data_IF_103907829546
#
_entry.id   IF_103907829546
#
_cell.length_a   1.000
_cell.length_b   1.000
_cell.length_c   1.000
_cell.angle_alpha   90.00
_cell.angle_beta   90.00
_cell.angle_gamma   90.00
#
_symmetry.space_group_name_H-M   'P 1'
#
loop_
_entity.id
_entity.type
_entity.pdbx_description
1 polymer ?
#
# COMPACT_ATOMS: atom_id res chain seq x y z
N UNK A 1 4.60 11.55 6.53
CA UNK A 1 4.69 11.45 5.04
C UNK A 1 3.09 11.68 4.32
N UNK A 2 3.41 12.28 3.24
CA UNK A 2 1.67 12.25 2.29
C UNK A 2 1.79 11.17 1.74
N UNK A 3 0.56 10.79 1.11
CA UNK A 3 0.50 9.56 0.05
C UNK A 3 1.34 9.71 -1.08
N UNK A 4 1.71 11.26 -1.59
CA UNK A 4 2.62 11.26 -2.47
C UNK A 4 4.08 10.74 -2.27
N UNK A 5 4.47 10.90 -1.41
CA UNK A 5 5.65 10.74 -0.67
C UNK A 5 5.91 8.95 -0.49
N UNK A 6 4.88 8.35 -0.44
CA UNK A 6 4.54 6.81 -0.32
C UNK A 6 4.64 5.93 -1.95
N UNK A 7 4.13 7.11 -2.88
CA UNK A 7 3.98 6.63 -4.28
C UNK A 7 5.44 6.74 -5.01
N UNK A 8 5.83 8.35 -4.61
CA UNK A 8 7.58 8.36 -5.22
C UNK A 8 8.28 7.03 -4.50
N UNK A 9 8.34 6.69 -3.19
CA UNK A 9 8.94 5.72 -2.71
C UNK A 9 8.39 4.26 -3.40
N UNK A 10 7.62 3.74 -3.88
CA UNK A 10 7.02 2.76 -4.82
C UNK A 10 7.83 2.87 -5.82
N UNK A 11 7.45 3.58 -6.96
CA UNK A 11 8.09 3.77 -8.19
C UNK A 11 9.47 4.28 -7.97
N UNK A 12 10.07 5.12 -7.69
CA UNK A 12 11.65 5.73 -8.01
C UNK A 12 12.68 4.83 -6.98
N UNK A 13 12.21 4.37 -6.08
CA UNK A 13 13.03 3.34 -5.30
C UNK A 13 12.84 2.12 -4.87
N UNK A 14 11.54 1.48 -4.67
CA UNK A 14 11.43 0.31 -4.49
C UNK A 14 11.49 -0.12 -6.30
N UNK A 15 10.58 0.13 -7.08
CA UNK A 15 10.59 -0.01 -8.19
C UNK A 15 9.76 -1.25 -8.90
N UNK A 16 9.96 -2.18 -8.22
CA UNK A 16 8.88 -3.11 -8.98
C UNK A 16 8.30 -4.34 -7.82
N UNK A 17 7.34 -4.46 -8.50
CA UNK A 17 6.13 -4.74 -7.14
C UNK A 17 5.56 -6.19 -7.78
N UNK A 18 5.08 -6.91 -6.63
CA UNK A 18 4.67 -8.17 -7.62
C UNK A 18 3.15 -7.95 -7.59
N UNK A 19 2.78 -7.93 -8.90
CA UNK A 19 0.81 -7.88 -8.97
C UNK A 19 -0.03 -9.18 -8.80
N UNK A 20 -0.56 -8.95 -8.37
CA UNK A 20 -2.14 -9.87 -8.82
C UNK A 20 -3.04 -10.03 -9.15
N UNK A 21 -3.80 -11.05 -9.88
CA UNK A 21 -4.84 -10.80 -10.75
C UNK A 21 -5.32 -12.19 -10.12
N UNK A 22 -6.99 -12.34 -10.69
CA UNK A 22 -7.21 -13.88 -11.00
C UNK A 22 -7.08 -14.38 -12.25
N UNK A 23 -6.75 -15.56 -12.62
CA UNK A 23 -6.72 -16.41 -13.71
C UNK A 23 -8.20 -16.95 -13.68
N UNK A 24 -8.50 -16.92 -15.48
CA UNK A 24 -9.69 -18.04 -15.40
C UNK A 24 -9.72 -19.42 -15.12
N UNK A 25 -9.03 -20.31 -14.35
CA UNK A 25 -9.46 -21.02 -13.48
C UNK A 25 -9.98 -20.66 -11.44
N UNK A 26 -10.03 -18.85 -11.71
CA UNK A 26 -10.62 -18.60 -10.33
C UNK A 26 -9.02 -18.77 -9.22
N UNK A 27 -8.20 -18.88 -9.54
CA UNK A 27 -6.90 -19.20 -8.55
C UNK A 27 -6.36 -17.38 -8.95
N UNK A 28 -5.52 -17.02 -7.90
CA UNK A 28 -4.69 -16.05 -8.12
C UNK A 28 -3.44 -16.48 -8.57
N UNK A 29 -2.66 -15.49 -9.44
CA UNK A 29 -1.68 -15.01 -10.20
C UNK A 29 -1.08 -14.23 -10.12
N UNK A 30 0.27 -14.43 -9.80
CA UNK A 30 1.12 -13.18 -9.36
C UNK A 30 2.62 -13.28 -10.62
N UNK A 31 2.82 -11.60 -10.49
CA UNK A 31 4.18 -11.87 -11.48
C UNK A 31 4.54 -10.45 -11.47
N UNK A 32 5.88 -10.43 -11.35
CA UNK A 32 6.93 -9.15 -10.84
C UNK A 32 6.51 -8.19 -12.73
N UNK A 33 5.68 -7.02 -11.77
CA UNK A 33 6.19 -5.75 -13.04
C UNK A 33 6.63 -4.37 -12.10
N UNK A 34 7.16 -3.76 -13.00
CA UNK A 34 7.80 -2.45 -12.62
C UNK A 34 6.83 -1.48 -12.72
N UNK A 35 7.06 -0.65 -11.76
CA UNK A 35 5.86 0.55 -11.58
C UNK A 35 6.50 1.88 -12.11
N UNK A 36 6.10 2.19 -12.86
CA UNK A 36 6.77 3.50 -14.16
C UNK A 36 6.42 4.90 -14.13
N UNK A 37 5.71 5.02 -13.36
CA UNK A 37 5.29 6.54 -13.13
C UNK A 37 3.99 6.61 -11.70
N UNK A 38 4.35 7.88 -11.22
CA UNK A 38 3.76 8.13 -10.27
C UNK A 38 3.20 9.73 -10.46
N UNK A 39 1.95 9.83 -10.17
CA UNK A 39 1.23 11.13 -9.82
C UNK A 39 0.17 11.47 -8.91
N UNK A 40 -0.45 12.56 -8.68
CA UNK A 40 -1.63 12.83 -8.23
C UNK A 40 -3.18 12.11 -8.37
N UNK A 41 -2.48 11.49 -9.71
CA UNK A 41 -3.83 10.58 -10.44
C UNK A 41 -3.81 9.13 -10.01
N UNK A 42 -2.30 8.38 -9.44
CA UNK A 42 -2.22 7.28 -9.40
C UNK A 42 -0.87 6.63 -9.39
N UNK A 43 -0.61 5.05 -9.59
CA UNK A 43 0.92 4.88 -10.25
C UNK A 43 0.48 3.99 -11.33
N UNK A 44 1.74 4.04 -12.26
CA UNK A 44 1.53 3.74 -13.33
C UNK A 44 2.38 2.89 -14.00
N UNK A 45 2.02 1.33 -14.64
CA UNK A 45 2.43 0.06 -15.67
C UNK A 45 2.19 -0.15 -16.62
N UNK A 46 3.04 -0.98 -17.01
CA UNK A 46 2.38 -1.42 -18.80
C UNK A 46 3.00 -2.84 -18.50
N UNK A 47 2.04 -3.67 -19.73
CA UNK A 47 1.96 -5.09 -20.10
C UNK A 47 2.09 -5.10 -21.79
N UNK A 48 2.25 -5.92 -22.21
CA UNK A 48 2.18 -6.19 -23.45
C UNK A 48 0.25 -6.52 -24.35
N UNK A 49 -0.21 -6.46 -25.05
CA UNK A 49 -1.60 -6.54 -25.57
C UNK A 49 -2.04 -8.38 -25.76
N UNK A 50 -0.51 -8.79 -25.88
CA UNK A 50 -0.66 -10.26 -26.37
C UNK A 50 -0.31 -11.38 -24.82
N UNK A 51 -0.59 -10.85 -23.73
CA UNK A 51 -0.31 -11.60 -22.51
C UNK A 51 -1.52 -11.78 -21.71
N UNK A 52 -1.56 -13.33 -21.65
CA UNK A 52 -2.88 -13.26 -20.19
C UNK A 52 -3.20 -12.15 -19.25
N UNK A 53 -2.21 -11.57 -18.74
CA UNK A 53 -2.02 -10.39 -17.60
C UNK A 53 -2.88 -9.31 -18.21
N UNK A 54 -2.87 -8.99 -19.61
CA UNK A 54 -3.41 -8.09 -20.05
C UNK A 54 -4.90 -8.19 -20.46
N UNK A 55 -5.25 -9.69 -20.48
CA UNK A 55 -6.60 -9.59 -20.97
C UNK A 55 -7.16 -9.63 -19.26
N UNK A 56 -6.25 -9.90 -18.03
CA UNK A 56 -7.29 -9.93 -16.89
C UNK A 56 -7.03 -9.06 -16.43
N UNK A 57 -6.12 -7.75 -16.70
CA UNK A 57 -6.67 -6.28 -16.65
C UNK A 57 -7.78 -5.79 -17.05
N UNK A 58 -8.19 -5.80 -18.38
CA UNK A 58 -9.26 -5.34 -19.22
C UNK A 58 -10.39 -5.72 -18.34
N UNK A 59 -10.41 -7.38 -18.27
CA UNK A 59 -11.63 -7.53 -17.51
C UNK A 59 -11.80 -7.55 -16.14
N UNK A 60 -11.25 -7.69 -15.57
CA UNK A 60 -10.91 -7.28 -13.84
C UNK A 60 -11.34 -6.16 -13.46
N UNK A 61 -10.59 -5.23 -14.09
CA UNK A 61 -10.32 -3.98 -13.75
C UNK A 61 -10.07 -3.13 -12.81
N UNK A 62 -9.49 -4.24 -12.24
CA UNK A 62 -8.74 -4.50 -10.56
C UNK A 62 -7.53 -5.07 -10.06
N UNK A 63 -6.64 -4.55 -9.64
CA UNK A 63 -5.13 -5.09 -9.20
C UNK A 63 -4.88 -5.17 -7.93
N UNK A 64 -4.20 -6.03 -7.02
CA UNK A 64 -3.53 -5.58 -5.95
C UNK A 64 -2.54 -5.93 -6.61
N UNK A 65 -1.43 -5.09 -5.21
CA UNK A 65 0.63 -5.40 -5.27
C UNK A 65 0.84 -5.23 -4.08
N UNK A 66 2.43 -5.65 -3.86
CA UNK A 66 2.80 -5.39 -2.91
C UNK A 66 4.06 -5.89 -3.58
N UNK A 67 5.05 -4.47 -2.63
CA UNK A 67 6.33 -4.43 -3.54
C UNK A 67 7.35 -4.37 -2.21
N UNK A 68 8.09 -4.78 -1.89
CA UNK A 68 9.21 -4.36 -0.40
C UNK A 68 10.94 -4.22 -1.62
N UNK A 69 11.75 -3.20 -0.35
CA UNK A 69 12.80 -3.44 -0.25
C UNK A 69 13.44 -2.97 1.05
N UNK A 70 14.58 -3.99 0.93
CA UNK A 70 14.91 -3.68 2.55
C UNK A 70 14.67 -4.11 3.40
N UNK A 71 13.79 -3.20 4.61
CA UNK A 71 12.71 -3.19 5.69
C UNK A 71 11.46 -2.67 5.34
N UNK A 72 11.55 -1.81 4.01
CA UNK A 72 10.07 -1.23 3.93
C UNK A 72 9.41 -1.94 2.97
N UNK A 73 8.17 -1.68 2.62
CA UNK A 73 6.97 -2.82 2.27
C UNK A 73 5.82 -1.51 2.11
N UNK A 74 5.84 -1.48 0.75
CA UNK A 74 4.35 -0.85 0.16
C UNK A 74 3.41 -2.20 -0.48
N UNK A 75 2.22 -1.90 0.29
CA UNK A 75 0.92 -3.05 -0.60
C UNK A 75 -0.26 -1.49 -1.19
N UNK A 76 -0.73 -1.94 -1.91
CA UNK A 76 -1.54 -1.71 -2.79
C UNK A 76 -2.60 -2.42 -3.47
N UNK A 77 -4.30 -2.22 -3.37
CA UNK A 77 -5.44 -2.51 -3.82
C UNK A 77 -6.28 -1.42 -4.54
N UNK A 78 -6.58 -1.96 -5.71
CA UNK A 78 -7.68 -1.16 -6.21
C UNK A 78 -7.78 -1.07 -7.99
N UNK A 79 -8.66 -0.04 -8.28
CA UNK A 79 -9.46 -0.19 -9.56
C UNK A 79 -8.12 0.09 -10.76
N UNK A 80 -8.13 -0.26 -11.50
CA UNK A 80 -7.46 0.47 -12.76
C UNK A 80 -8.34 0.59 -13.84
N UNK A 81 -7.38 1.08 -14.74
CA UNK A 81 -8.01 2.02 -16.04
C UNK A 81 -6.92 1.79 -17.76
N UNK A 82 -7.11 1.29 -18.30
CA UNK A 82 -6.39 1.60 -19.49
C UNK A 82 -6.49 2.63 -20.05
N UNK A 83 -5.06 3.24 -20.21
CA UNK A 83 -4.74 4.39 -20.84
C UNK A 83 -4.51 4.44 -22.08
N UNK A 84 -4.11 3.41 -23.00
CA UNK A 84 -2.93 3.40 -24.23
C UNK A 84 -1.83 3.66 -23.92
N UNK A 85 -1.69 4.16 -24.87
CA UNK A 85 -0.45 4.59 -25.11
C UNK A 85 0.38 5.97 -24.66
N UNK A 86 -0.70 6.58 -24.35
CA UNK A 86 -1.27 8.19 -23.84
C UNK A 86 0.22 8.61 -23.06
N UNK A 87 1.02 7.74 -22.25
CA UNK A 87 1.82 8.05 -21.43
C UNK A 87 3.40 7.31 -21.59
N UNK A 88 3.26 6.76 -22.72
CA UNK A 88 4.18 5.82 -23.46
C UNK A 88 5.65 6.31 -23.58
N UNK A 89 5.52 7.52 -24.10
CA UNK A 89 7.02 8.36 -24.58
C UNK A 89 7.86 8.92 -23.11
N UNK A 90 6.58 9.17 -22.49
CA UNK A 90 7.21 9.61 -20.89
C UNK A 90 8.13 8.34 -20.23
N UNK A 91 7.27 6.99 -19.98
CA UNK A 91 7.44 6.15 -19.26
C UNK A 91 9.17 5.76 -20.10
N UNK A 92 9.14 5.73 -21.26
CA UNK A 92 10.50 5.27 -22.22
C UNK A 92 11.35 6.46 -21.65
N UNK A 93 11.39 7.99 -21.46
CA UNK A 93 12.26 8.86 -21.13
C UNK A 93 12.93 8.61 -19.49
N UNK A 94 11.64 8.11 -19.30
CA UNK A 94 12.43 8.50 -17.43
C UNK A 94 12.92 6.86 -17.54
N UNK A 95 12.58 6.11 -18.01
CA UNK A 95 12.97 4.54 -17.67
C UNK A 95 13.83 3.80 -18.91
N UNK A 96 14.87 4.61 -18.63
CA UNK A 96 16.22 4.23 -20.30
C UNK A 96 15.86 2.73 -20.94
N UNK A 97 16.44 1.64 -19.91
CA UNK A 97 16.63 0.42 -19.71
C UNK A 97 15.77 0.16 -20.61
N UNK A 98 14.05 0.54 -20.73
CA UNK A 98 12.91 -0.05 -21.77
C UNK A 98 13.03 -0.32 -23.22
N UNK A 99 13.75 0.93 -23.85
CA UNK A 99 14.52 1.00 -24.76
C UNK A 99 15.04 -0.13 -25.01
N UNK A 100 15.90 -0.78 -24.85
CA UNK A 100 16.78 -1.95 -24.96
C UNK A 100 15.85 -3.20 -24.96
N UNK A 101 14.90 -3.50 -24.40
CA UNK A 101 13.42 -4.29 -24.04
C UNK A 101 12.75 -4.72 -24.85
N UNK A 102 12.35 -3.61 -25.62
CA UNK A 102 11.45 -3.21 -26.49
C UNK A 102 12.11 -1.71 -27.49
N UNK A 103 13.23 -2.30 -28.77
CA UNK A 103 13.57 -1.54 -29.36
C UNK A 103 12.84 -1.15 -30.29
N UNK A 104 13.08 0.32 -31.18
CA UNK A 104 12.03 0.25 -32.36
C UNK A 104 10.43 0.60 -31.82
N UNK A 105 9.52 -0.20 -32.95
CA UNK A 105 7.93 0.45 -33.10
C UNK A 105 7.49 -1.28 -32.31
N UNK A 106 8.34 -2.33 -31.63
CA UNK A 106 7.86 -3.52 -31.26
C UNK A 106 7.45 -2.99 -29.85
N UNK A 107 7.53 -1.24 -28.98
CA UNK A 107 6.58 -0.73 -27.77
C UNK A 107 5.52 -0.38 -28.15
N UNK A 108 4.86 -0.69 -29.81
CA UNK A 108 3.30 -0.51 -29.95
C UNK A 108 2.35 -1.73 -29.48
N UNK A 109 3.63 -2.49 -29.32
CA UNK A 109 2.72 -4.27 -28.36
C UNK A 109 2.45 -3.52 -27.20
N UNK A 110 2.72 -2.06 -26.37
CA UNK A 110 2.64 -2.04 -25.04
C UNK A 110 1.07 -1.03 -24.71
N UNK A 111 0.97 -1.29 -23.44
CA UNK A 111 0.00 0.05 -23.13
C UNK A 111 -0.41 0.03 -21.63
N UNK A 112 -0.57 1.32 -21.24
CA UNK A 112 -0.66 1.63 -20.17
C UNK A 112 -1.59 1.74 -19.17
N UNK A 113 -1.15 1.14 -17.91
CA UNK A 113 -2.31 1.23 -16.93
C UNK A 113 -2.33 1.83 -15.75
N UNK A 114 -3.33 2.56 -15.46
CA UNK A 114 -2.91 3.28 -14.31
C UNK A 114 -3.49 2.86 -12.76
N UNK A 115 -3.67 2.46 -12.10
CA UNK A 115 -3.94 2.31 -10.95
C UNK A 115 -4.40 3.98 -10.46
N UNK A 116 -6.00 4.18 -10.04
CA UNK A 116 -6.28 5.51 -10.12
C UNK A 116 -7.24 5.45 -8.69
N UNK A 117 -7.90 4.35 -8.36
CA UNK A 117 -8.75 3.84 -7.16
C UNK A 117 -7.73 3.00 -6.06
N UNK A 118 -7.42 3.53 -5.44
CA UNK A 118 -6.89 2.36 -4.46
C UNK A 118 -6.44 3.05 -2.87
N UNK A 119 -6.84 2.02 -2.19
CA UNK A 119 -6.25 1.59 -0.74
C UNK A 119 -5.03 0.45 -0.23
N UNK A 120 -4.23 0.92 0.36
CA UNK A 120 -3.05 -0.39 0.83
C UNK A 120 -2.10 0.97 2.27
N UNK A 121 -1.41 -0.02 2.43
CA UNK A 121 -0.81 0.49 3.65
C UNK A 121 1.24 0.56 3.06
N UNK A 122 1.71 1.11 4.01
CA UNK A 122 3.42 1.06 4.13
C UNK A 122 3.49 0.92 5.37
N UNK A 123 4.65 -0.35 5.04
CA UNK A 123 4.96 -0.92 6.70
C UNK A 123 6.97 -0.31 6.55
N UNK A 124 7.31 -0.20 7.71
CA UNK A 124 8.84 0.32 7.92
C UNK A 124 9.36 -0.94 9.33
N UNK A 125 9.90 -1.47 9.35
CA UNK A 125 10.33 -2.66 10.54
C UNK A 125 12.15 -2.05 10.29
N UNK A 126 12.24 -1.08 9.93
CA UNK A 126 13.70 -0.67 9.80
C UNK A 126 14.38 -0.59 11.39
N UNK A 127 13.25 0.36 12.33
CA UNK A 127 13.49 0.20 13.57
C UNK A 127 12.55 -1.11 14.48
N UNK A 128 12.82 -2.16 14.97
CA UNK A 128 12.21 -2.91 15.44
C UNK A 128 11.51 -2.49 16.67
N UNK A 129 11.74 -1.32 17.81
CA UNK A 129 11.55 -1.06 18.89
C UNK A 129 10.71 0.20 18.42
N UNK A 130 10.31 0.68 17.08
CA UNK A 130 9.44 1.91 16.66
C UNK A 130 9.11 1.34 15.31
N UNK A 131 8.20 0.08 15.05
CA UNK A 131 7.90 0.18 13.68
C UNK A 131 6.93 1.43 12.95
N UNK A 132 6.60 1.56 11.96
CA UNK A 132 5.90 2.65 11.57
C UNK A 132 5.05 1.49 10.74
N UNK A 133 3.72 2.14 10.68
CA UNK A 133 2.40 1.97 9.54
C UNK A 133 1.72 3.05 8.97
N UNK A 134 1.60 3.43 7.95
CA UNK A 134 0.42 4.09 7.64
C UNK A 134 -0.47 3.70 6.71
N UNK A 135 -0.89 4.40 6.29
CA UNK A 135 -2.51 4.20 5.30
C UNK A 135 -2.07 4.92 4.34
N UNK A 136 -2.35 4.69 2.84
CA UNK A 136 -2.05 4.76 1.64
C UNK A 136 -3.68 4.77 0.68
N UNK A 137 -3.61 5.83 0.17
CA UNK A 137 -4.94 6.15 -0.52
C UNK A 137 -4.91 6.91 -1.82
N UNK A 138 -5.42 6.40 -2.83
CA UNK A 138 -5.41 7.08 -4.15
C UNK A 138 -7.21 7.46 -4.42
N UNK A 139 -6.98 8.58 -4.94
CA UNK A 139 -8.72 8.90 -5.22
C UNK A 139 -9.81 8.68 -4.87
N UNK A 140 -10.14 7.81 -3.64
CA UNK A 140 -10.23 8.08 -2.57
C UNK A 140 -10.50 9.00 -1.52
N UNK A 141 -11.38 9.00 -0.33
CA UNK A 141 -11.39 9.33 1.05
C UNK A 141 -10.92 8.86 1.79
N UNK A 142 -9.85 8.97 2.74
CA UNK A 142 -9.38 8.01 3.48
C UNK A 142 -10.53 7.50 4.52
N UNK A 143 -10.42 6.31 4.66
CA UNK A 143 -11.39 5.45 5.79
C UNK A 143 -10.58 5.26 6.74
N UNK A 144 -11.70 5.64 7.97
CA UNK A 144 -11.09 5.14 9.72
C UNK A 144 -10.29 4.37 9.83
N UNK A 145 -9.55 4.41 10.23
CA UNK A 145 -8.07 3.55 10.09
C UNK A 145 -8.41 2.42 11.37
N UNK A 146 -8.02 1.05 10.24
CA UNK A 146 -8.19 0.04 11.52
C UNK A 146 -7.28 0.22 12.82
N UNK A 147 -7.88 -0.54 14.10
CA UNK A 147 -7.18 -0.47 15.51
C UNK A 147 -7.74 -0.48 16.38
N UNK A 148 -6.65 -0.36 17.17
CA UNK A 148 -7.43 -0.38 18.89
C UNK A 148 -7.54 0.96 19.32
N UNK A 149 -8.64 1.23 19.61
CA UNK A 149 -9.03 2.62 20.61
C UNK A 149 -9.56 2.61 21.88
N UNK A 150 -9.36 3.67 22.60
CA UNK A 150 -9.80 3.86 24.02
C UNK A 150 -11.07 4.67 24.15
N UNK A 151 -12.07 3.91 25.02
CA UNK A 151 -13.05 4.43 25.18
C UNK A 151 -12.70 5.76 26.27
N UNK A 152 -14.17 6.28 26.86
CA UNK A 152 -14.25 7.56 27.80
C UNK A 152 -14.14 6.82 28.93
N UNK A 153 -14.69 5.51 29.70
CA UNK A 153 -14.22 5.13 30.67
C UNK A 153 -13.13 4.85 31.61
N UNK A 154 -11.65 5.18 30.33
CA UNK A 154 -10.30 4.88 30.86
C UNK A 154 -9.99 5.70 32.23
N UNK A 155 -9.53 5.01 32.92
CA UNK A 155 -9.37 5.55 34.51
C UNK A 155 -7.74 5.86 34.46
N UNK A 156 -6.93 6.01 33.41
CA UNK A 156 -5.65 6.17 33.12
C UNK A 156 -4.72 5.49 34.39
N UNK A 157 -4.86 3.80 34.23
CA UNK A 157 -4.28 2.89 34.97
C UNK A 157 -3.00 2.86 34.24
N UNK A 158 -2.31 3.57 33.36
CA UNK A 158 -1.35 2.86 32.86
C UNK A 158 -0.82 1.40 32.30
N UNK A 159 -1.84 0.45 33.03
CA UNK A 159 -1.57 -1.13 32.08
C UNK A 159 -1.39 -1.30 30.91
N UNK A 160 -2.04 -0.76 30.36
CA UNK A 160 -1.96 -1.08 28.52
C UNK A 160 -0.64 -0.69 27.81
N UNK A 161 0.20 1.03 28.56
CA UNK A 161 1.38 0.86 28.49
C UNK A 161 2.49 0.21 28.63
N UNK A 162 2.45 -0.68 30.12
CA UNK A 162 3.13 -1.37 30.50
C UNK A 162 3.61 -2.66 29.88
N UNK A 163 2.09 -3.36 29.04
CA UNK A 163 2.54 -4.48 28.31
C UNK A 163 2.50 -4.22 26.51
N UNK A 164 2.81 -3.03 26.62
CA UNK A 164 2.78 -2.55 25.04
C UNK A 164 4.11 -2.30 24.31
N UNK A 165 4.59 -3.50 23.49
CA UNK A 165 6.32 -3.60 22.82
C UNK A 165 6.56 -2.79 22.58
N UNK A 166 5.52 -1.92 21.61
CA UNK A 166 5.81 -0.43 20.95
C UNK A 166 5.78 0.52 21.80
N UNK A 167 5.46 0.83 22.80
CA UNK A 167 5.22 1.52 23.42
C UNK A 167 4.51 3.08 22.84
N UNK A 168 3.67 2.69 21.86
CA UNK A 168 2.78 3.82 21.19
C UNK A 168 1.68 4.59 21.61
N UNK A 169 1.23 4.28 23.60
CA UNK A 169 0.17 4.75 24.02
C UNK A 169 0.51 5.77 24.90
N UNK A 170 0.50 7.18 24.31
CA UNK A 170 0.16 8.46 25.22
C UNK A 170 -0.43 8.21 26.24
N UNK A 171 0.37 8.64 27.68
CA UNK A 171 -0.33 8.00 28.75
C UNK A 171 -0.32 9.71 29.47
N UNK A 172 0.26 10.59 28.40
CA UNK A 172 -0.22 12.04 29.36
C UNK A 172 -1.54 12.67 29.23
N UNK A 173 -2.14 11.71 28.26
CA UNK A 173 -3.66 12.45 27.97
C UNK A 173 -4.94 11.30 29.09
N UNK A 174 -5.77 11.57 29.04
CA UNK A 174 -6.81 10.64 29.29
C UNK A 174 -8.28 11.08 28.83
N UNK A 175 -8.91 10.11 28.15
CA UNK A 175 -8.20 8.49 28.14
C UNK A 175 -7.11 8.57 27.24
N UNK A 176 -6.09 7.44 27.39
CA UNK A 176 -4.63 7.63 27.06
C UNK A 176 -4.94 7.23 25.44
N UNK A 177 -4.40 8.01 24.61
CA UNK A 177 -4.58 7.83 23.11
C UNK A 177 -3.27 6.68 22.81
N UNK A 178 -3.68 5.59 21.56
CA UNK A 178 -3.10 4.84 21.22
C UNK A 178 -2.82 5.40 19.62
N UNK A 179 -1.04 5.59 19.37
CA UNK A 179 -0.94 6.22 18.02
C UNK A 179 -0.81 5.02 16.96
N UNK A 180 -1.99 5.24 15.95
CA UNK A 180 -1.96 3.95 15.14
C UNK A 180 -0.70 3.55 14.14
N UNK A 181 -0.14 4.34 14.18
CA UNK A 181 1.18 4.08 13.37
C UNK A 181 2.55 3.50 13.54
N UNK A 182 2.45 3.42 14.62
CA UNK A 182 3.32 2.77 16.03
C UNK A 182 2.53 1.30 16.02
N UNK A 183 1.64 1.24 15.99
CA UNK A 183 0.82 -0.08 16.95
C UNK A 183 0.32 -1.09 16.04
N UNK A 184 1.14 -2.22 16.48
CA UNK A 184 1.24 -3.99 16.26
C UNK A 184 -0.02 -4.55 15.98
N UNK A 185 -1.03 -3.76 16.52
CA UNK A 185 -2.47 -4.38 16.75
C UNK A 185 -2.32 -6.21 17.57
N UNK A 186 -1.29 -5.66 18.27
CA UNK A 186 -1.40 -7.21 19.11
C UNK A 186 -2.72 -7.84 19.57
N UNK A 187 -3.60 -6.70 20.67
CA UNK A 187 -4.41 -7.10 21.83
C UNK A 187 -3.73 -6.70 22.94
N UNK A 188 -2.74 -6.67 23.47
CA UNK A 188 -2.16 -6.96 24.80
C UNK A 188 -2.89 -6.10 25.35
N UNK A 189 -2.96 -4.67 25.23
CA UNK A 189 -3.87 -3.24 26.03
C UNK A 189 -5.13 -3.54 25.82
N UNK A 190 -5.98 -4.20 25.29
CA UNK A 190 -7.16 -4.85 25.31
C UNK A 190 -7.55 -5.67 26.30
N UNK A 191 -6.81 -6.70 26.57
CA UNK A 191 -6.07 -7.98 27.26
C UNK A 191 -6.51 -7.52 28.82
N UNK A 192 -5.11 -6.38 28.97
CA UNK A 192 -4.81 -6.19 30.38
C UNK A 192 -5.89 -4.95 30.72
N UNK A 193 -6.87 -4.44 30.23
CA UNK A 193 -7.64 -3.11 30.68
C UNK A 193 -8.60 -3.23 31.88
N UNK A 194 -8.33 -3.55 32.95
CA UNK A 194 -9.22 -3.74 33.88
C UNK A 194 -10.83 -3.12 33.58
N UNK A 195 -11.06 -1.91 32.97
CA UNK A 195 -12.28 -1.21 32.66
C UNK A 195 -12.54 -1.88 30.80
N UNK A 196 -12.02 -2.86 30.22
CA UNK A 196 -12.46 -3.18 28.81
C UNK A 196 -12.53 -1.94 28.08
N UNK A 197 -12.08 -0.52 28.32
CA UNK A 197 -12.40 0.16 27.67
C UNK A 197 -12.14 0.10 25.91
N UNK A 198 -11.20 -0.55 25.87
CA UNK A 198 -9.87 -0.61 24.99
C UNK A 198 -10.28 -1.53 24.31
N UNK A 199 -11.14 -1.11 22.76
CA UNK A 199 -11.57 -1.87 21.69
C UNK A 199 -10.75 -2.07 20.00
N UNK A 200 -11.52 -3.39 19.11
CA UNK A 200 -10.75 -3.11 18.08
C UNK A 200 -11.68 -2.43 17.22
N UNK A 201 -11.59 -1.50 16.39
CA UNK A 201 -12.55 -1.43 14.87
C UNK A 201 -11.95 -2.21 13.44
N UNK A 202 -12.85 -2.44 12.95
CA UNK A 202 -12.54 -2.97 11.98
C UNK A 202 -12.54 -2.47 10.98
#
# INVERSE_FOLDING_TARGET
MQNADYLQLLVDYIHSATLATIGADGHSQTRIIDMMLWDEQGVYFLTAKCKAFYTQLMEQGYVALSATKEKISVSLRGKIKNIGNSRLDEIFTKNVYMQAIYPGDTRSALEVFCLYEAEGEYFDISNPAHIVRDSITIGKQAQAEAGYYVGAGCIGCKLCYSVCPQKCIDIAQKPVVIEQQHCLSCGRCAEICPKQVIRKRA
#
